data_IF_006448443964
#
_entry.id   IF_006448443964
#
_cell.length_a   1.000
_cell.length_b   1.000
_cell.length_c   1.000
_cell.angle_alpha   90.00
_cell.angle_beta   90.00
_cell.angle_gamma   90.00
#
_symmetry.space_group_name_H-M   'P 1'
#
loop_
_entity.id
_entity.type
_entity.pdbx_description
1 polymer ?
#
# COMPACT_ATOMS: atom_id res chain seq x y z
N UNK A 1 20.13 6.40 13.11
CA UNK A 1 20.09 7.25 11.85
C UNK A 1 18.56 6.10 11.55
N UNK A 2 17.33 6.34 10.99
CA UNK A 2 16.61 5.65 10.08
C UNK A 2 16.70 5.82 8.43
N UNK A 3 17.09 5.41 8.37
CA UNK A 3 17.34 5.13 6.85
C UNK A 3 16.03 4.93 5.68
N UNK A 4 16.05 6.13 5.36
CA UNK A 4 14.81 6.19 4.17
C UNK A 4 15.24 5.60 3.20
N UNK A 5 14.22 4.28 3.21
CA UNK A 5 14.13 3.47 1.82
C UNK A 5 14.72 4.18 0.42
N UNK A 6 15.76 4.35 -0.03
CA UNK A 6 15.70 5.78 -1.49
C UNK A 6 15.11 4.06 -2.26
N UNK A 7 14.30 3.19 -1.85
CA UNK A 7 13.67 3.12 -3.57
C UNK A 7 13.06 3.47 -4.34
N UNK A 8 13.80 4.17 -5.57
CA UNK A 8 13.39 4.44 -6.63
C UNK A 8 12.00 5.00 -6.92
N UNK A 9 11.34 6.07 -6.77
CA UNK A 9 9.72 6.03 -6.84
C UNK A 9 9.96 6.25 -8.47
N UNK A 10 9.19 5.47 -9.02
CA UNK A 10 9.13 5.26 -10.63
C UNK A 10 8.23 6.65 -11.05
N UNK A 11 9.05 7.25 -11.70
CA UNK A 11 8.32 8.52 -12.26
C UNK A 11 6.84 8.29 -12.76
N UNK A 12 6.21 9.38 -12.44
CA UNK A 12 4.78 8.91 -12.72
C UNK A 12 4.23 9.41 -14.24
N UNK A 13 4.23 8.07 -14.86
CA UNK A 13 3.69 8.39 -16.29
C UNK A 13 2.39 8.12 -17.09
N UNK A 14 1.00 9.04 -15.56
CA UNK A 14 -0.04 8.94 -15.65
C UNK A 14 -0.47 10.20 -15.70
N UNK A 15 -0.31 10.85 -16.48
CA UNK A 15 -0.63 12.78 -16.52
C UNK A 15 -1.92 12.97 -16.42
N UNK A 16 -2.97 11.75 -17.49
CA UNK A 16 -4.28 12.04 -17.94
C UNK A 16 -5.42 11.75 -17.19
N UNK A 17 -5.51 11.28 -15.96
CA UNK A 17 -6.61 11.63 -15.00
C UNK A 17 -6.79 12.42 -14.73
N UNK A 18 -8.25 13.35 -15.57
CA UNK A 18 -8.93 14.35 -15.45
C UNK A 18 -9.41 14.73 -13.85
N UNK A 19 -10.05 13.73 -13.48
CA UNK A 19 -10.60 13.10 -12.06
C UNK A 19 -9.00 13.40 -10.90
N UNK A 20 -9.34 14.61 -10.04
CA UNK A 20 -8.67 14.67 -9.31
C UNK A 20 -8.46 14.28 -7.78
N UNK A 21 -9.73 13.44 -7.38
CA UNK A 21 -9.96 12.12 -6.53
C UNK A 21 -9.13 10.64 -6.49
N UNK A 22 -9.52 10.56 -7.98
CA UNK A 22 -8.47 9.46 -8.78
C UNK A 22 -7.38 9.12 -8.67
N UNK A 23 -6.81 10.63 -9.32
CA UNK A 23 -4.80 10.92 -8.56
C UNK A 23 -4.63 10.61 -7.36
N UNK A 24 -5.76 11.47 -6.12
CA UNK A 24 -5.49 11.25 -5.01
C UNK A 24 -5.41 9.76 -4.40
N UNK A 25 -6.48 9.19 -4.39
CA UNK A 25 -6.47 7.78 -4.24
C UNK A 25 -5.07 6.76 -4.70
N UNK A 26 -5.30 7.12 -5.80
CA UNK A 26 -3.69 6.22 -6.68
C UNK A 26 -2.36 6.66 -5.73
N UNK A 27 -2.48 8.19 -5.20
CA UNK A 27 -1.11 8.43 -4.95
C UNK A 27 -1.45 7.82 -2.97
N UNK A 28 -2.22 7.87 -2.91
CA UNK A 28 -1.92 7.12 -1.25
C UNK A 28 -2.37 5.63 -1.01
N UNK A 29 -2.78 4.83 -2.39
CA UNK A 29 -3.12 3.67 -2.24
C UNK A 29 -1.08 3.38 -2.77
N UNK A 30 -0.24 4.17 -3.60
CA UNK A 30 1.40 3.80 -3.81
C UNK A 30 1.96 4.24 -2.61
N UNK A 31 1.28 4.87 -1.79
CA UNK A 31 2.60 5.07 -0.82
C UNK A 31 2.29 4.17 -0.18
N UNK A 32 1.51 3.41 0.44
CA UNK A 32 0.66 2.83 1.63
C UNK A 32 0.15 3.11 2.48
N UNK A 33 -0.18 4.16 2.70
CA UNK A 33 -0.29 4.84 3.45
C UNK A 33 -2.30 4.42 3.93
N UNK A 34 -2.43 3.08 4.43
CA UNK A 34 -3.27 2.86 4.22
C UNK A 34 -2.95 2.45 5.64
N UNK A 35 -4.12 2.76 7.07
CA UNK A 35 -3.81 2.02 8.19
C UNK A 35 -3.61 1.18 8.65
N UNK A 36 -4.22 -0.13 8.04
CA UNK A 36 -3.96 -1.36 7.90
C UNK A 36 -2.54 -1.65 7.66
N UNK A 37 -1.83 -1.38 7.09
CA UNK A 37 -0.26 -1.53 6.62
C UNK A 37 0.40 -0.59 7.20
N UNK A 38 0.63 0.57 7.50
CA UNK A 38 0.97 1.51 8.31
C UNK A 38 0.95 2.00 9.99
N UNK A 39 0.14 1.31 10.61
CA UNK A 39 -0.25 1.19 11.84
C UNK A 39 0.53 0.70 12.28
N UNK A 40 1.31 -0.70 12.27
CA UNK A 40 2.11 -1.31 12.69
C UNK A 40 3.50 -0.59 13.08
N UNK A 41 4.06 0.15 11.82
CA UNK A 41 5.13 1.30 12.17
C UNK A 41 4.90 2.53 12.92
N UNK A 42 3.61 2.73 13.20
CA UNK A 42 3.42 4.07 13.98
C UNK A 42 3.67 3.87 15.67
N UNK A 43 2.74 2.53 16.00
CA UNK A 43 2.81 1.49 17.30
C UNK A 43 4.05 0.83 17.50
N UNK A 44 5.05 0.82 16.59
CA UNK A 44 6.28 -0.08 16.66
C UNK A 44 5.85 -1.76 17.15
N UNK A 45 4.45 -1.93 16.58
CA UNK A 45 4.04 -3.51 16.84
C UNK A 45 4.26 -4.40 15.85
N UNK A 46 4.98 -5.46 15.61
CA UNK A 46 4.83 -6.42 14.67
C UNK A 46 4.18 -6.31 13.31
N UNK A 47 4.91 -6.67 12.50
CA UNK A 47 4.17 -6.17 10.96
C UNK A 47 2.87 -7.09 11.00
N UNK A 48 1.52 -6.84 10.46
CA UNK A 48 0.43 -7.28 10.25
C UNK A 48 0.61 -8.91 9.39
N UNK A 49 -0.06 -9.65 9.62
CA UNK A 49 -0.22 -10.75 8.36
C UNK A 49 -1.73 -10.87 7.72
N UNK A 50 -1.64 -11.01 6.69
CA UNK A 50 -2.61 -11.73 5.68
C UNK A 50 -3.52 -13.45 6.86
N UNK A 51 -4.78 -12.84 6.84
CA UNK A 51 -5.63 -14.12 7.89
C UNK A 51 -5.52 -15.47 7.03
N UNK A 52 -5.84 -15.03 5.46
CA UNK A 52 -6.14 -16.23 4.62
C UNK A 52 -5.06 -16.68 3.70
N UNK A 53 -3.75 -15.83 3.84
CA UNK A 53 -2.37 -15.84 3.09
C UNK A 53 -1.54 -16.20 4.03
N UNK A 54 -1.36 -15.52 5.23
CA UNK A 54 -0.46 -15.69 5.79
C UNK A 54 1.04 -15.14 5.53
N UNK A 55 0.91 -14.41 4.39
CA UNK A 55 2.24 -13.51 4.21
C UNK A 55 2.19 -12.05 4.86
N UNK A 56 2.74 -11.24 4.95
CA UNK A 56 2.98 -9.80 5.51
C UNK A 56 1.84 -9.03 4.99
N UNK A 57 0.87 -8.16 5.41
CA UNK A 57 -0.25 -7.54 5.02
C UNK A 57 0.44 -6.25 4.78
N UNK A 58 0.42 -6.18 3.32
CA UNK A 58 0.75 -5.05 2.27
C UNK A 58 -0.26 -4.49 1.27
N UNK A 59 -0.14 -3.26 0.76
CA UNK A 59 -1.21 -2.73 0.14
C UNK A 59 -1.02 -3.55 -1.55
N UNK A 60 -0.26 -3.86 -1.65
CA UNK A 60 -0.17 -4.71 -2.81
C UNK A 60 -0.75 -6.39 -2.69
N UNK A 61 -0.12 -7.00 -1.45
CA UNK A 61 -1.20 -8.06 -1.37
C UNK A 61 -2.24 -7.89 -1.42
N UNK A 62 -3.35 -6.77 -0.28
CA UNK A 62 -4.43 -6.48 -0.67
C UNK A 62 -5.31 -6.29 -1.92
N UNK A 63 -4.39 -5.46 -3.07
CA UNK A 63 -5.29 -5.31 -4.53
C UNK A 63 -4.59 -6.17 -5.13
N UNK A 64 -3.71 -6.47 -5.07
CA UNK A 64 -3.03 -7.70 -6.26
C UNK A 64 -2.96 -9.08 -5.85
N UNK A 65 -2.78 -9.33 -5.11
CA UNK A 65 -2.45 -10.64 -4.36
C UNK A 65 -3.36 -11.29 -3.55
N UNK A 66 -4.34 -11.22 -3.02
CA UNK A 66 -4.90 -11.38 -2.25
C UNK A 66 -6.14 -11.75 -2.56
N UNK A 67 -6.64 -13.41 -2.33
CA UNK A 67 -8.08 -14.20 -3.05
C UNK A 67 -9.11 -13.76 -2.34
N UNK A 68 -8.95 -13.97 -1.35
CA UNK A 68 -10.52 -13.31 -0.42
C UNK A 68 -10.41 -11.72 -0.57
N UNK A 69 -9.75 -10.75 -0.87
CA UNK A 69 -10.15 -9.40 -1.23
C UNK A 69 -10.87 -8.84 -2.94
N UNK A 70 -10.52 -10.00 -3.30
CA UNK A 70 -10.49 -9.60 -5.28
C UNK A 70 -11.51 -10.65 -5.70
N UNK A 71 -12.02 -11.24 -4.78
CA UNK A 71 -12.71 -12.28 -5.19
C UNK A 71 -14.54 -11.58 -5.54
N UNK A 72 -14.83 -10.26 -5.65
CA UNK A 72 -15.64 -9.52 -5.34
C UNK A 72 -16.03 -9.73 -6.72
#
# INVERSE_FOLDING_TARGET
MREINTSTIPQWTYSHVRDRLAQTLLARLRISHTYLTQRYLLTRDSQPYCGDCLVPLTVRHLLVECPSLIDV
#
